data_IF_410509046281
#
_entry.id   IF_410509046281
#
_cell.length_a   1.000
_cell.length_b   1.000
_cell.length_c   1.000
_cell.angle_alpha   90.00
_cell.angle_beta   90.00
_cell.angle_gamma   90.00
#
_symmetry.space_group_name_H-M   'P 1'
#
loop_
_entity.id
_entity.type
_entity.pdbx_description
1 polymer ?
#
# COMPACT_ATOMS: atom_id res chain seq x y z
N UNK A 1 -41.22 68.49 37.62
CA UNK A 1 -40.62 67.80 36.92
C UNK A 1 -39.84 65.88 36.99
N UNK A 2 -40.21 65.33 35.82
CA UNK A 2 -39.62 63.71 36.12
C UNK A 2 -38.37 63.73 35.37
N UNK A 3 -37.22 63.77 36.33
CA UNK A 3 -36.00 62.78 35.74
C UNK A 3 -36.54 61.42 35.30
N UNK A 4 -35.91 61.30 33.52
CA UNK A 4 -36.17 59.47 33.49
C UNK A 4 -35.02 59.34 33.28
N UNK A 5 -34.80 57.95 33.38
CA UNK A 5 -33.56 57.93 34.17
C UNK A 5 -33.01 56.50 32.86
N UNK A 6 -32.49 56.83 31.74
CA UNK A 6 -32.06 56.06 30.53
C UNK A 6 -30.87 54.99 31.30
N UNK A 7 -31.37 53.84 31.30
CA UNK A 7 -30.47 52.84 31.59
C UNK A 7 -30.19 52.20 30.15
N UNK A 8 -28.68 52.43 29.75
CA UNK A 8 -27.65 51.64 28.69
C UNK A 8 -27.47 50.27 28.81
N UNK A 9 -27.97 49.60 27.99
CA UNK A 9 -27.72 48.14 28.58
C UNK A 9 -26.42 48.08 27.57
N UNK A 10 -25.14 47.77 28.16
CA UNK A 10 -24.01 47.00 26.74
C UNK A 10 -24.47 45.82 26.84
N UNK A 11 -24.51 45.47 25.79
CA UNK A 11 -24.94 43.97 24.96
C UNK A 11 -23.34 43.65 24.81
N UNK A 12 -22.71 43.15 25.38
CA UNK A 12 -21.44 42.46 24.68
C UNK A 12 -21.26 41.25 24.06
N UNK A 13 -21.04 41.68 23.06
CA UNK A 13 -21.05 40.66 22.04
C UNK A 13 -19.23 39.59 22.14
N UNK A 14 -19.57 38.97 23.02
CA UNK A 14 -18.35 37.79 22.91
C UNK A 14 -18.28 37.02 21.52
N UNK A 15 -17.84 37.74 20.82
CA UNK A 15 -16.98 37.15 19.46
C UNK A 15 -16.28 36.00 19.55
N UNK A 16 -16.80 34.69 20.26
CA UNK A 16 -16.15 33.74 20.13
C UNK A 16 -15.58 33.05 18.70
N UNK A 17 -14.28 33.38 18.78
CA UNK A 17 -13.56 33.17 17.22
C UNK A 17 -13.20 31.86 17.40
N UNK A 18 -14.49 30.86 16.65
CA UNK A 18 -13.83 29.60 16.51
C UNK A 18 -12.91 29.49 15.49
N UNK A 19 -11.74 29.19 16.33
CA UNK A 19 -10.41 28.48 15.33
C UNK A 19 -10.96 27.26 14.75
N UNK A 20 -11.40 27.27 13.58
CA UNK A 20 -11.86 26.06 12.96
C UNK A 20 -9.95 25.65 12.43
N UNK A 21 -9.94 24.53 12.86
CA UNK A 21 -8.64 23.66 13.51
C UNK A 21 -8.22 23.24 11.75
N UNK A 22 -6.98 22.68 11.62
CA UNK A 22 -6.18 22.68 10.39
C UNK A 22 -7.14 21.59 9.67
N UNK A 23 -7.04 22.23 8.19
CA UNK A 23 -8.15 21.73 7.21
C UNK A 23 -7.03 20.84 6.17
N UNK A 24 -7.56 19.43 6.17
CA UNK A 24 -6.02 18.75 4.84
C UNK A 24 -7.05 18.17 3.70
N UNK A 25 -6.44 18.21 2.52
CA UNK A 25 -7.32 17.00 1.47
C UNK A 25 -6.13 16.12 1.33
N UNK A 26 -6.27 14.54 1.55
CA UNK A 26 -5.73 13.98 1.49
C UNK A 26 -5.92 12.47 0.31
N UNK A 27 -5.02 12.23 -0.61
CA UNK A 27 -5.22 11.89 -1.56
C UNK A 27 -4.49 10.34 -1.37
N UNK A 28 -4.93 9.51 -1.54
CA UNK A 28 -5.37 8.54 -1.32
C UNK A 28 -5.64 6.75 -2.04
N UNK A 29 -5.00 5.76 -2.09
CA UNK A 29 -5.62 4.96 -2.77
C UNK A 29 -6.32 3.14 -1.90
N UNK A 30 -6.33 3.78 -0.28
CA UNK A 30 -7.18 2.92 0.49
C UNK A 30 -8.67 2.75 0.56
N UNK A 31 -9.03 1.72 0.02
CA UNK A 31 -10.57 1.80 -0.40
C UNK A 31 -11.30 0.50 -0.27
N UNK A 32 -10.13 -0.59 0.10
CA UNK A 32 -11.01 -1.88 0.42
C UNK A 32 -11.76 -1.71 1.86
N UNK A 33 -11.96 -2.87 2.25
CA UNK A 33 -12.76 -2.43 3.68
C UNK A 33 -11.28 -2.67 4.98
N UNK A 34 -10.36 -3.48 4.58
CA UNK A 34 -9.31 -3.11 5.57
C UNK A 34 -8.62 -2.36 5.65
N UNK A 35 -8.22 -2.03 4.15
CA UNK A 35 -7.68 -0.27 4.20
C UNK A 35 -8.46 0.82 4.35
N UNK A 36 -9.60 0.56 4.21
CA UNK A 36 -10.38 1.80 4.96
C UNK A 36 -10.50 2.35 6.49
N UNK A 37 -10.44 0.89 7.12
CA UNK A 37 -10.55 0.92 8.24
C UNK A 37 -9.40 0.94 9.17
N UNK A 38 -8.14 0.81 8.52
CA UNK A 38 -6.74 1.46 8.77
C UNK A 38 -6.51 2.75 8.85
N UNK A 39 -7.17 3.75 7.32
CA UNK A 39 -7.14 5.19 7.45
C UNK A 39 -8.36 5.47 7.98
N UNK A 40 -9.43 4.99 8.66
CA UNK A 40 -10.14 6.08 9.52
C UNK A 40 -9.39 6.06 10.80
N UNK A 41 -8.51 5.42 11.45
CA UNK A 41 -7.75 5.52 12.95
C UNK A 41 -7.10 6.90 12.70
N UNK A 42 -6.49 6.86 11.35
CA UNK A 42 -5.79 8.65 11.13
C UNK A 42 -6.91 9.81 11.17
N UNK A 43 -7.84 9.29 10.51
CA UNK A 43 -9.11 10.10 10.33
C UNK A 43 -9.72 10.87 12.28
N UNK A 44 -10.06 9.67 12.86
CA UNK A 44 -10.74 9.91 13.62
C UNK A 44 -9.79 10.21 14.58
N UNK A 45 -8.44 10.33 14.65
CA UNK A 45 -7.45 10.95 15.85
C UNK A 45 -7.40 12.30 15.42
N UNK A 46 -6.99 12.56 13.97
CA UNK A 46 -6.59 14.09 13.09
C UNK A 46 -8.36 14.78 14.00
N UNK A 47 -9.06 14.08 13.52
CA UNK A 47 -10.39 14.86 14.03
C UNK A 47 -10.39 15.11 15.57
N UNK A 48 -10.48 14.23 16.38
CA UNK A 48 -9.80 14.17 17.52
C UNK A 48 -9.14 15.73 18.31
N UNK A 49 -7.89 15.60 17.45
CA UNK A 49 -7.48 17.06 17.63
C UNK A 49 -7.43 18.44 16.62
N UNK A 50 -8.93 17.99 16.10
CA UNK A 50 -9.40 19.69 15.87
C UNK A 50 -9.38 19.60 14.61
N UNK A 51 -8.78 18.71 14.10
CA UNK A 51 -8.46 18.88 12.06
C UNK A 51 -9.84 18.30 11.18
N UNK A 52 -10.10 19.08 10.00
CA UNK A 52 -11.10 18.49 9.27
C UNK A 52 -9.89 17.78 7.74
N UNK A 53 -10.45 16.51 7.88
CA UNK A 53 -9.78 15.73 6.74
C UNK A 53 -10.78 15.61 5.48
N UNK A 54 -9.94 15.91 4.56
CA UNK A 54 -10.90 16.04 3.24
C UNK A 54 -10.66 15.16 2.53
N UNK A 55 -11.22 13.82 2.78
CA UNK A 55 -11.14 12.68 1.79
C UNK A 55 -10.89 12.48 0.01
N UNK A 56 -9.82 11.89 -0.25
CA UNK A 56 -9.39 12.30 -2.04
C UNK A 56 -9.16 10.62 -2.11
N UNK A 57 -10.23 9.34 -2.11
CA UNK A 57 -10.41 8.10 -2.65
C UNK A 57 -9.91 8.23 -4.04
N UNK A 58 -8.40 7.35 -4.41
CA UNK A 58 -8.87 7.08 -6.37
C UNK A 58 -8.35 5.47 -6.01
N UNK A 59 -9.13 5.04 -6.64
CA UNK A 59 -9.03 3.16 -6.30
C UNK A 59 -9.03 3.01 -7.76
N UNK A 60 -7.87 1.81 -7.45
CA UNK A 60 -6.69 1.32 -8.57
C UNK A 60 -5.59 1.08 -9.23
N UNK A 61 -5.32 -0.01 -9.70
CA UNK A 61 -3.95 -0.25 -9.53
C UNK A 61 -2.71 0.12 -9.11
N UNK A 62 -2.74 -0.51 -7.45
CA UNK A 62 -2.31 -0.24 -6.10
C UNK A 62 -1.37 0.91 -6.40
N UNK A 63 -2.21 2.03 -6.54
CA UNK A 63 -1.60 3.43 -6.43
C UNK A 63 -1.72 4.17 -7.98
N UNK A 64 -1.38 3.39 -8.99
CA UNK A 64 -1.06 4.03 -9.92
C UNK A 64 -2.09 5.21 -10.46
N UNK A 65 -3.50 4.53 -10.46
CA UNK A 65 -4.60 5.56 -10.41
C UNK A 65 -4.43 7.29 -9.52
N UNK A 66 -3.73 7.05 -8.22
CA UNK A 66 -3.79 7.98 -7.51
C UNK A 66 -2.44 8.84 -8.14
N UNK A 67 -1.34 8.15 -8.41
CA UNK A 67 -0.44 8.92 -9.17
C UNK A 67 -0.58 9.95 -10.06
N UNK A 68 -1.61 9.14 -11.81
CA UNK A 68 -1.94 9.87 -12.71
C UNK A 68 -2.34 11.29 -11.88
N UNK A 69 -3.60 11.16 -11.12
CA UNK A 69 -4.66 12.35 -10.34
C UNK A 69 -3.93 12.89 -9.85
N UNK A 70 -2.82 12.86 -8.76
CA UNK A 70 -1.45 13.54 -7.97
C UNK A 70 -0.86 14.59 -9.27
N UNK A 71 -0.23 14.28 -10.07
CA UNK A 71 0.57 14.71 -10.82
C UNK A 71 -0.38 15.27 -12.23
N UNK A 72 -1.66 15.13 -12.03
CA UNK A 72 -2.42 16.08 -12.64
C UNK A 72 -2.73 17.24 -11.78
N UNK A 73 -2.95 17.32 -11.02
CA UNK A 73 -3.23 17.88 -9.94
C UNK A 73 -2.23 19.28 -9.65
N UNK A 74 -0.65 18.48 -9.42
CA UNK A 74 0.38 18.91 -9.32
C UNK A 74 0.62 19.98 -10.29
N UNK A 75 0.56 19.90 -11.79
CA UNK A 75 1.21 20.17 -13.31
C UNK A 75 -0.44 21.26 -13.02
N UNK A 76 -1.65 21.34 -12.57
CA UNK A 76 -2.83 22.17 -12.73
C UNK A 76 -2.52 23.87 -11.48
N UNK A 77 -1.74 23.38 -10.46
CA UNK A 77 -1.21 24.38 -9.41
C UNK A 77 -1.71 24.14 -7.89
N UNK A 78 -2.36 22.58 -8.64
CA UNK A 78 -3.63 22.13 -6.86
C UNK A 78 -3.33 20.94 -6.60
N UNK A 79 -1.96 21.31 -5.86
CA UNK A 79 -1.97 20.04 -5.01
C UNK A 79 -2.88 19.64 -4.44
N UNK A 80 -2.74 18.18 -3.62
CA UNK A 80 -3.27 17.87 -2.25
C UNK A 80 -2.70 18.35 -1.11
N UNK A 81 -2.98 18.71 0.04
CA UNK A 81 -2.12 18.94 1.41
C UNK A 81 -1.48 18.23 1.85
N UNK A 82 -2.05 16.12 1.42
CA UNK A 82 -0.82 15.39 1.13
C UNK A 82 -1.51 14.17 0.53
N UNK A 83 -0.73 13.72 -0.20
CA UNK A 83 -0.88 12.42 -1.47
C UNK A 83 0.01 10.81 -0.40
N UNK A 84 -0.56 10.06 -0.24
CA UNK A 84 -0.32 8.96 -0.34
C UNK A 84 0.85 8.41 -1.38
N UNK A 85 1.99 8.09 -0.94
CA UNK A 85 2.97 7.28 -2.08
C UNK A 85 3.74 6.56 -1.73
N UNK A 86 4.30 5.64 -2.21
CA UNK A 86 5.62 4.72 -2.26
C UNK A 86 6.91 4.64 -2.72
N UNK A 87 7.86 4.08 -1.97
CA UNK A 87 9.07 3.34 -2.31
C UNK A 87 9.61 4.60 -3.39
N UNK A 88 10.62 4.78 -4.16
CA UNK A 88 11.03 5.48 -5.34
C UNK A 88 10.39 6.52 -5.39
N UNK A 89 8.97 5.85 -5.56
CA UNK A 89 8.40 7.32 -6.22
C UNK A 89 8.81 8.55 -5.57
N UNK A 90 8.60 8.86 -3.75
CA UNK A 90 9.28 9.66 -3.13
C UNK A 90 10.37 10.51 -4.11
N UNK A 91 11.24 9.55 -4.39
CA UNK A 91 12.50 10.31 -4.91
C UNK A 91 12.35 11.17 -6.26
N UNK A 92 10.90 10.23 -7.49
CA UNK A 92 10.75 11.26 -8.40
C UNK A 92 10.42 12.44 -7.96
N UNK A 93 9.35 12.33 -7.15
CA UNK A 93 8.77 13.92 -6.87
C UNK A 93 9.43 14.93 -5.80
N UNK A 94 10.79 14.46 -5.20
CA UNK A 94 11.95 15.03 -4.90
C UNK A 94 12.58 15.49 -5.80
N UNK A 95 13.36 15.03 -6.88
CA UNK A 95 13.85 15.39 -8.21
C UNK A 95 13.25 16.99 -8.91
N UNK A 96 11.73 16.70 -8.76
CA UNK A 96 10.62 17.43 -9.21
C UNK A 96 10.28 18.81 -8.80
N UNK A 97 11.02 18.75 -7.49
CA UNK A 97 11.17 19.53 -6.30
C UNK A 97 9.65 19.74 -5.78
N UNK A 98 8.88 18.81 -5.67
CA UNK A 98 7.07 18.89 -5.62
C UNK A 98 6.86 18.48 -3.71
N UNK A 99 7.94 17.74 -3.50
CA UNK A 99 8.21 17.52 -1.52
C UNK A 99 8.41 18.43 -1.42
N UNK A 100 7.72 18.52 0.26
CA UNK A 100 8.30 19.87 1.05
C UNK A 100 8.94 19.06 2.05
N UNK A 101 9.99 19.13 2.50
CA UNK A 101 10.75 18.18 3.43
C UNK A 101 10.83 19.16 4.80
N UNK A 102 10.37 19.96 4.89
CA UNK A 102 10.69 21.25 5.86
C UNK A 102 9.30 20.86 6.58
N UNK A 103 8.26 20.09 6.62
CA UNK A 103 7.18 20.07 7.37
C UNK A 103 7.63 18.92 8.04
N UNK A 104 8.25 17.75 8.07
CA UNK A 104 8.23 16.45 8.05
C UNK A 104 9.42 15.94 8.81
N UNK A 105 10.62 16.73 8.49
CA UNK A 105 12.14 16.71 8.91
C UNK A 105 12.23 16.75 10.50
N UNK A 106 11.64 17.90 11.04
CA UNK A 106 11.64 18.41 12.44
C UNK A 106 10.90 18.13 13.13
N UNK A 107 9.83 16.97 12.91
CA UNK A 107 8.78 16.06 13.00
C UNK A 107 9.76 14.91 13.57
N UNK A 108 9.97 14.41 12.72
CA UNK A 108 11.40 13.48 12.27
C UNK A 108 12.74 13.13 13.52
N UNK A 109 13.24 14.35 13.34
CA UNK A 109 14.46 14.69 14.71
C UNK A 109 13.46 14.67 15.83
N UNK A 110 12.68 15.42 16.21
CA UNK A 110 12.49 15.34 17.85
C UNK A 110 11.58 13.98 18.11
N UNK A 111 11.38 13.27 17.20
CA UNK A 111 10.28 11.91 17.96
C UNK A 111 11.61 10.50 17.49
N UNK A 112 12.89 11.16 16.99
CA UNK A 112 14.19 9.98 16.67
C UNK A 112 13.53 9.09 15.56
N UNK A 113 13.65 9.38 14.42
CA UNK A 113 12.88 8.38 13.50
C UNK A 113 14.04 7.80 13.22
N UNK A 114 15.44 8.07 12.95
CA UNK A 114 16.51 7.32 12.79
C UNK A 114 16.51 5.56 13.37
N UNK A 115 16.37 6.44 14.90
CA UNK A 115 16.82 5.25 15.84
C UNK A 115 15.26 4.15 16.08
N UNK A 116 14.26 4.54 15.70
CA UNK A 116 12.90 3.96 15.50
C UNK A 116 12.59 3.34 14.36
N UNK A 117 13.38 3.34 13.03
CA UNK A 117 13.03 2.86 11.83
C UNK A 117 14.32 2.01 11.54
N UNK A 118 14.09 0.66 10.97
CA UNK A 118 15.20 0.04 9.72
C UNK A 118 15.77 1.29 9.04
N UNK A 119 16.97 1.11 8.99
CA UNK A 119 17.85 1.71 8.33
C UNK A 119 17.45 2.22 6.47
N UNK A 120 16.78 0.80 6.23
CA UNK A 120 16.41 0.56 4.92
C UNK A 120 15.07 1.47 4.60
N UNK A 121 14.31 1.52 5.76
CA UNK A 121 12.70 2.29 5.67
C UNK A 121 13.09 3.44 5.95
N UNK A 122 14.30 3.79 7.09
CA UNK A 122 14.36 5.57 6.92
C UNK A 122 14.38 6.07 6.06
N UNK A 123 15.64 5.55 4.95
CA UNK A 123 16.52 6.10 3.40
C UNK A 123 15.27 6.36 2.73
N UNK A 124 14.12 5.58 1.97
CA UNK A 124 13.51 5.49 1.60
C UNK A 124 12.11 6.74 1.77
N UNK A 125 12.41 7.41 2.86
CA UNK A 125 11.29 8.42 3.23
C UNK A 125 12.43 9.72 3.80
N UNK A 126 13.78 9.66 3.22
CA UNK A 126 14.30 10.41 3.10
C UNK A 126 14.35 11.26 1.38
N UNK A 127 14.53 12.63 1.22
CA UNK A 127 14.78 13.33 0.06
C UNK A 127 16.55 13.14 -0.11
N UNK A 128 16.75 13.36 -1.39
CA UNK A 128 18.05 13.88 -1.78
C UNK A 128 18.56 12.60 -1.81
N UNK A 129 18.39 11.62 -2.67
CA UNK A 129 19.07 9.85 -3.00
C UNK A 129 18.97 9.13 -1.49
N UNK A 130 17.68 9.14 -1.00
CA UNK A 130 17.90 8.93 0.26
C UNK A 130 18.66 9.29 1.51
N UNK A 131 19.18 10.29 1.51
CA UNK A 131 20.32 11.05 2.42
C UNK A 131 19.95 11.63 3.04
N UNK A 132 19.17 12.49 2.63
CA UNK A 132 18.78 14.31 3.20
C UNK A 132 17.75 14.37 4.47
N UNK A 133 16.73 15.28 3.92
CA UNK A 133 16.20 15.35 5.42
C UNK A 133 14.92 14.33 5.36
N UNK A 134 13.46 14.17 6.21
CA UNK A 134 12.79 13.12 5.87
C UNK A 134 11.91 14.46 5.14
N UNK A 135 11.14 13.68 4.42
CA UNK A 135 9.89 14.07 3.09
C UNK A 135 8.80 13.45 3.11
N UNK A 136 9.09 12.47 3.51
CA UNK A 136 8.00 11.69 3.44
C UNK A 136 7.68 10.83 4.93
N UNK A 137 6.32 11.47 5.43
CA UNK A 137 5.97 10.38 6.80
C UNK A 137 5.61 8.83 6.87
N UNK A 138 6.52 7.81 7.18
CA UNK A 138 5.97 6.05 7.54
C UNK A 138 5.06 6.17 8.22
N UNK A 139 3.76 5.53 7.43
CA UNK A 139 2.88 5.51 7.49
C UNK A 139 2.61 3.92 8.50
N UNK A 140 2.69 3.46 6.89
CA UNK A 140 3.01 2.11 7.37
C UNK A 140 4.35 0.71 6.67
N UNK A 141 4.28 -0.33 7.05
CA UNK A 141 5.65 -0.93 6.65
C UNK A 141 5.16 -2.45 5.99
N UNK A 142 5.06 -2.71 5.44
CA UNK A 142 4.39 -3.79 3.84
C UNK A 142 5.64 -5.30 3.92
N UNK A 143 5.18 -6.06 4.11
CA UNK A 143 5.41 -7.02 3.83
C UNK A 143 4.92 -7.94 2.33
N UNK A 144 5.59 -7.51 1.10
CA UNK A 144 4.91 -7.78 0.41
C UNK A 144 5.13 -9.35 0.05
N UNK A 145 5.53 -10.31 -0.05
CA UNK A 145 6.08 -11.57 -0.12
C UNK A 145 5.45 -11.90 0.91
N UNK A 146 4.24 -12.77 0.64
CA UNK A 146 2.99 -13.12 1.62
C UNK A 146 2.29 -14.69 0.41
N UNK A 147 2.22 -15.44 1.14
CA UNK A 147 0.97 -16.46 0.82
C UNK A 147 -0.04 -16.55 1.60
N UNK A 148 -1.26 -16.25 0.99
CA UNK A 148 -2.11 -16.76 1.64
C UNK A 148 -3.16 -17.60 1.59
N UNK A 149 -3.43 -18.82 2.18
CA UNK A 149 -4.12 -20.00 1.51
C UNK A 149 -5.33 -20.46 2.46
N UNK A 150 -6.40 -21.16 2.31
CA UNK A 150 -7.74 -21.42 2.46
C UNK A 150 -7.48 -23.00 3.54
N UNK A 151 -7.11 -22.95 5.14
CA UNK A 151 -7.18 -23.80 5.26
C UNK A 151 -7.83 -25.13 4.88
N UNK A 152 -8.99 -24.97 5.33
CA UNK A 152 -10.15 -25.49 5.05
C UNK A 152 -10.06 -26.60 3.02
N UNK A 153 -9.67 -25.69 2.98
CA UNK A 153 -9.78 -26.13 1.24
C UNK A 153 -8.85 -27.26 1.26
N UNK A 154 -7.55 -26.43 1.69
CA UNK A 154 -6.08 -27.04 1.40
C UNK A 154 -6.53 -29.07 2.44
N UNK A 155 -7.21 -28.55 3.34
CA UNK A 155 -7.62 -30.19 4.25
C UNK A 155 -8.26 -30.74 3.67
N UNK A 156 -9.15 -30.33 3.12
CA UNK A 156 -10.72 -30.94 2.37
C UNK A 156 -10.13 -32.29 1.17
N UNK A 157 -8.90 -31.39 0.67
CA UNK A 157 -8.04 -32.07 -0.50
C UNK A 157 -6.95 -32.77 -0.20
N UNK A 158 -6.32 -33.13 1.00
CA UNK A 158 -5.21 -33.98 1.25
C UNK A 158 -3.83 -33.06 1.26
N UNK A 159 -4.33 -31.48 1.17
CA UNK A 159 -2.61 -30.59 0.79
C UNK A 159 -2.22 -30.25 2.47
N UNK A 160 -1.12 -30.33 2.40
CA UNK A 160 -0.50 -29.68 3.69
C UNK A 160 0.48 -28.13 2.60
N UNK A 161 0.47 -27.61 3.85
CA UNK A 161 0.83 -25.81 3.45
C UNK A 161 2.23 -26.27 2.90
N UNK A 162 2.51 -25.99 1.86
CA UNK A 162 3.87 -26.03 0.74
C UNK A 162 4.81 -25.15 0.91
N UNK A 163 5.87 -25.39 1.60
CA UNK A 163 7.59 -24.89 1.60
C UNK A 163 8.12 -24.84 1.20
N UNK A 164 8.22 -24.84 -0.59
CA UNK A 164 8.31 -25.28 -1.49
C UNK A 164 7.78 -24.52 -2.85
N UNK A 165 8.17 -23.82 -4.11
CA UNK A 165 7.68 -23.75 -5.13
C UNK A 165 7.32 -24.84 -6.11
N UNK A 166 7.67 -26.36 -5.73
CA UNK A 166 7.63 -27.70 -6.23
C UNK A 166 6.31 -28.23 -5.55
N UNK A 167 5.98 -28.12 -4.19
CA UNK A 167 5.18 -28.59 -3.43
C UNK A 167 4.00 -27.73 -3.91
N UNK A 168 4.13 -26.47 -4.08
CA UNK A 168 3.18 -25.58 -4.29
C UNK A 168 2.58 -25.76 -5.77
N UNK A 169 3.66 -25.95 -6.36
CA UNK A 169 2.77 -26.53 -7.72
C UNK A 169 2.09 -27.56 -7.82
N UNK A 170 2.52 -29.10 -6.70
CA UNK A 170 1.81 -29.92 -6.59
C UNK A 170 0.65 -29.99 -6.12
N UNK A 171 0.43 -29.03 -5.35
CA UNK A 171 -0.97 -28.58 -4.34
C UNK A 171 -1.94 -28.02 -5.44
N UNK A 172 -1.31 -27.02 -6.55
CA UNK A 172 -2.49 -26.34 -7.18
C UNK A 172 -2.90 -27.21 -8.23
N UNK A 173 -1.90 -28.28 -8.71
CA UNK A 173 -2.19 -29.15 -9.71
C UNK A 173 -3.38 -29.91 -9.21
N UNK A 174 -3.20 -30.83 -7.55
CA UNK A 174 -4.29 -31.03 -6.70
C UNK A 174 -6.14 -30.09 -6.72
N UNK A 175 -5.96 -28.95 -6.83
CA UNK A 175 -6.95 -28.08 -6.75
C UNK A 175 -7.31 -28.32 -8.11
N UNK A 176 -6.61 -28.17 -9.19
CA UNK A 176 -7.32 -28.23 -10.42
C UNK A 176 -8.15 -29.41 -11.02
N UNK A 177 -7.26 -30.40 -10.08
CA UNK A 177 -7.80 -31.92 -10.74
C UNK A 177 -9.28 -32.00 -9.84
N UNK A 178 -9.09 -31.21 -8.93
CA UNK A 178 -10.87 -30.85 -7.60
C UNK A 178 -11.50 -30.48 -8.58
N UNK A 179 -11.00 -29.27 -9.16
CA UNK A 179 -12.07 -28.27 -10.05
C UNK A 179 -12.32 -27.02 -9.14
N UNK A 180 -11.27 -26.89 -7.99
CA UNK A 180 -11.03 -25.58 -7.55
C UNK A 180 -10.30 -24.75 -8.37
N UNK A 181 -10.03 -23.54 -8.10
CA UNK A 181 -9.38 -22.47 -8.80
C UNK A 181 -8.19 -22.28 -7.85
N UNK A 182 -7.13 -23.17 -8.04
CA UNK A 182 -5.51 -23.03 -7.04
C UNK A 182 -5.57 -21.50 -6.96
N UNK A 183 -5.18 -20.77 -8.24
CA UNK A 183 -4.55 -19.21 -7.72
C UNK A 183 -5.39 -18.22 -7.51
N UNK A 184 -6.01 -17.61 -6.87
CA UNK A 184 -7.04 -16.45 -6.66
C UNK A 184 -5.76 -15.54 -7.34
N UNK A 185 -6.03 -14.48 -8.59
CA UNK A 185 -5.34 -13.72 -8.75
C UNK A 185 -5.82 -12.36 -9.16
N UNK A 186 -5.29 -11.65 -9.06
CA UNK A 186 -5.84 -10.14 -10.22
C UNK A 186 -4.63 -9.61 -11.42
N UNK A 187 -5.00 -9.86 -12.47
CA UNK A 187 -4.13 -9.71 -13.58
C UNK A 187 -3.94 -8.24 -13.34
N UNK A 188 -3.83 -7.08 -13.10
CA UNK A 188 -3.21 -6.01 -12.93
C UNK A 188 -1.57 -6.10 -12.59
N UNK A 189 -0.98 -5.38 -13.12
CA UNK A 189 0.70 -5.04 -13.51
C UNK A 189 1.24 -5.16 -12.10
N UNK A 190 0.55 -4.35 -11.36
CA UNK A 190 0.97 -4.22 -9.75
C UNK A 190 1.42 -5.51 -9.00
N UNK A 191 -0.39 -6.32 -9.43
CA UNK A 191 -0.47 -7.70 -8.73
C UNK A 191 1.01 -8.56 -9.41
N UNK A 192 1.46 -8.90 -10.53
CA UNK A 192 1.86 -9.22 -11.55
C UNK A 192 3.00 -9.26 -10.81
N UNK A 193 3.63 -8.28 -10.49
CA UNK A 193 5.06 -7.72 -9.44
C UNK A 193 5.36 -7.72 -8.82
N UNK A 194 4.30 -8.03 -7.84
CA UNK A 194 4.11 -8.43 -6.22
C UNK A 194 4.14 -10.28 -6.60
N UNK A 195 3.85 -10.81 -7.06
CA UNK A 195 3.92 -12.49 -7.43
C UNK A 195 5.07 -12.64 -8.06
N UNK A 196 5.68 -11.74 -9.01
CA UNK A 196 7.13 -12.06 -9.93
C UNK A 196 8.50 -11.67 -8.38
N UNK A 197 8.28 -10.78 -7.80
CA UNK A 197 8.75 -10.53 -6.51
C UNK A 197 8.94 -11.29 -5.92
N UNK A 198 8.19 -12.20 -5.06
CA UNK A 198 7.84 -13.60 -4.38
C UNK A 198 8.74 -14.47 -5.36
N UNK A 199 8.19 -14.68 -6.34
CA UNK A 199 8.57 -15.79 -7.37
C UNK A 199 10.44 -15.60 -7.17
N UNK A 200 11.39 -14.52 -7.80
CA UNK A 200 12.81 -14.49 -7.63
C UNK A 200 13.50 -14.09 -6.23
N UNK A 201 12.54 -13.97 -4.87
CA UNK A 201 13.58 -13.86 -4.06
C UNK A 201 13.17 -15.59 -3.76
N UNK A 202 11.88 -15.84 -3.80
CA UNK A 202 12.25 -17.53 -3.60
C UNK A 202 12.75 -18.79 -4.20
N UNK A 203 12.96 -18.05 -5.63
CA UNK A 203 13.67 -19.06 -6.29
C UNK A 203 15.64 -18.68 -6.65
N UNK A 204 16.06 -17.55 -6.57
CA UNK A 204 16.98 -16.95 -6.37
C UNK A 204 17.72 -16.23 -5.53
N UNK A 205 17.21 -15.99 -4.04
CA UNK A 205 17.43 -15.41 -2.84
C UNK A 205 17.68 -13.69 -3.04
N UNK A 206 18.19 -13.32 -2.10
CA UNK A 206 18.18 -11.75 -1.38
C UNK A 206 19.38 -11.41 -2.73
N UNK A 207 20.48 -12.06 -2.71
CA UNK A 207 21.40 -11.60 -3.67
C UNK A 207 20.99 -11.96 -4.74
N UNK A 208 20.60 -12.46 -5.76
CA UNK A 208 20.05 -12.42 -6.80
C UNK A 208 19.25 -11.21 -7.18
N UNK A 209 17.95 -11.19 -6.04
CA UNK A 209 17.27 -9.89 -6.73
C UNK A 209 18.26 -8.48 -6.41
N UNK A 210 18.76 -8.53 -5.97
CA UNK A 210 19.94 -7.42 -5.77
C UNK A 210 20.88 -7.22 -6.73
N UNK A 211 21.19 -8.15 -7.26
CA UNK A 211 21.67 -7.89 -7.98
C UNK A 211 21.26 -7.61 -9.55
N UNK A 212 20.20 -8.42 -9.75
CA UNK A 212 19.06 -8.66 -10.72
C UNK A 212 18.22 -7.31 -10.82
N UNK A 213 17.86 -6.60 -9.93
CA UNK A 213 16.35 -6.05 -9.73
C UNK A 213 16.93 -4.34 -9.32
N UNK A 214 18.07 -4.15 -8.31
CA UNK A 214 18.48 -3.42 -7.96
C UNK A 214 20.35 -3.00 -8.46
N UNK A 215 20.76 -3.69 -8.36
CA UNK A 215 22.06 -3.35 -9.48
C UNK A 215 21.57 -3.36 -11.01
N UNK A 216 21.14 -4.06 -11.40
CA UNK A 216 20.83 -4.09 -12.92
C UNK A 216 21.99 -4.87 -13.78
N UNK A 217 22.53 -5.85 -12.88
CA UNK A 217 23.56 -6.29 -13.35
C UNK A 217 23.10 -7.47 -14.78
N UNK A 218 23.49 -7.24 -16.02
CA UNK A 218 23.07 -7.18 -17.02
C UNK A 218 23.82 -9.08 -16.80
N UNK A 219 24.82 -9.93 -16.70
CA UNK A 219 25.38 -11.11 -16.24
C UNK A 219 23.74 -11.86 -15.55
N UNK A 220 23.34 -10.93 -14.60
CA UNK A 220 22.32 -11.76 -13.47
C UNK A 220 21.05 -11.90 -14.39
N UNK A 221 20.49 -11.12 -14.90
CA UNK A 221 19.37 -10.76 -15.83
C UNK A 221 19.66 -11.82 -17.11
N UNK A 222 20.81 -12.25 -17.18
CA UNK A 222 20.60 -13.44 -18.25
C UNK A 222 21.00 -14.83 -17.98
N UNK A 223 21.01 -14.78 -16.68
CA UNK A 223 21.11 -15.86 -15.96
C UNK A 223 20.14 -17.49 -16.18
N UNK A 224 20.91 -18.18 -15.75
CA UNK A 224 19.81 -19.49 -15.40
C UNK A 224 18.69 -19.65 -14.46
N UNK A 225 19.08 -18.73 -13.45
CA UNK A 225 18.01 -18.02 -12.50
C UNK A 225 17.06 -17.35 -13.16
N UNK A 226 17.14 -16.64 -13.59
CA UNK A 226 16.71 -15.55 -14.38
C UNK A 226 15.20 -16.93 -15.16
N UNK A 227 16.10 -17.50 -15.82
CA UNK A 227 14.93 -18.51 -16.62
C UNK A 227 13.78 -19.15 -15.74
N UNK A 228 14.55 -20.01 -14.56
CA UNK A 228 13.75 -20.54 -13.40
C UNK A 228 12.52 -19.52 -12.97
N UNK A 229 12.94 -18.34 -12.75
CA UNK A 229 11.58 -17.44 -12.11
C UNK A 229 10.74 -17.19 -13.00
N UNK A 230 10.95 -17.08 -14.39
CA UNK A 230 9.57 -16.79 -15.38
C UNK A 230 8.91 -18.23 -16.06
N UNK A 231 10.11 -19.24 -15.92
CA UNK A 231 9.36 -20.31 -15.96
C UNK A 231 8.57 -20.78 -14.80
N UNK A 232 8.40 -20.52 -13.28
CA UNK A 232 7.45 -20.75 -12.53
C UNK A 232 6.46 -19.13 -12.63
N UNK A 233 6.66 -18.41 -12.82
CA UNK A 233 5.76 -17.71 -13.45
C UNK A 233 4.32 -17.86 -14.54
N UNK A 234 5.14 -18.36 -15.68
CA UNK A 234 4.04 -18.54 -16.40
C UNK A 234 3.22 -20.34 -15.90
N UNK A 235 3.87 -21.02 -15.26
CA UNK A 235 3.41 -22.08 -14.05
C UNK A 235 2.16 -21.33 -13.72
N UNK A 236 2.25 -20.51 -12.35
CA UNK A 236 1.07 -19.85 -11.90
C UNK A 236 0.17 -19.47 -12.76
N UNK A 237 0.36 -18.56 -13.50
CA UNK A 237 -0.53 -17.93 -14.46
C UNK A 237 -1.36 -19.16 -15.00
N UNK A 238 -1.16 -20.69 -15.51
CA UNK A 238 -1.65 -21.58 -15.95
C UNK A 238 -2.71 -22.15 -14.62
N UNK A 239 -2.35 -21.62 -13.25
CA UNK A 239 -3.21 -21.79 -12.40
C UNK A 239 -4.34 -21.10 -12.41
N UNK A 240 -4.97 -19.94 -12.80
CA UNK A 240 -5.48 -18.60 -12.28
C UNK A 240 -7.09 -18.74 -13.52
N UNK A 241 -7.85 -18.19 -13.31
CA UNK A 241 -9.10 -18.52 -14.04
C UNK A 241 -9.51 -17.28 -14.95
N UNK A 242 -10.04 -17.79 -15.68
CA UNK A 242 -10.43 -16.88 -16.71
C UNK A 242 -10.49 -15.32 -16.94
N UNK A 243 -11.27 -15.37 -15.65
CA UNK A 243 -11.42 -13.90 -14.70
C UNK A 243 -10.69 -12.86 -14.02
N UNK A 244 -9.24 -13.74 -14.42
CA UNK A 244 -8.36 -13.03 -13.26
C UNK A 244 -7.86 -11.38 -14.22
N UNK A 245 -7.98 -11.18 -15.05
CA UNK A 245 -7.07 -10.16 -15.81
C UNK A 245 -8.21 -8.44 -15.31
N UNK A 246 -7.27 -7.68 -15.25
CA UNK A 246 -7.91 -6.77 -14.61
C UNK A 246 -8.67 -6.61 -13.30
N UNK A 247 -8.98 -7.99 -12.20
CA UNK A 247 -9.66 -8.20 -10.94
C UNK A 247 -8.66 -7.47 -9.95
N UNK A 248 -9.44 -6.50 -9.00
CA UNK A 248 -8.90 -6.17 -8.10
C UNK A 248 -8.11 -7.28 -7.18
N UNK A 249 -7.60 -6.98 -6.28
CA UNK A 249 -6.76 -7.73 -5.47
C UNK A 249 -7.70 -8.06 -4.08
N UNK A 250 -8.51 -7.32 -3.68
CA UNK A 250 -9.37 -7.55 -2.68
C UNK A 250 -10.77 -8.65 -2.86
N UNK A 251 -11.07 -8.68 -4.38
CA UNK A 251 -12.12 -9.35 -5.08
C UNK A 251 -11.23 -10.98 -5.02
N UNK A 252 -10.16 -10.99 -5.16
CA UNK A 252 -9.57 -12.72 -5.62
C UNK A 252 -8.67 -12.98 -4.07
N UNK A 253 -8.94 -11.75 -3.05
CA UNK A 253 -8.78 -12.29 -1.58
C UNK A 253 -10.03 -12.89 -1.14
N UNK A 254 -11.65 -12.23 -1.36
CA UNK A 254 -13.00 -12.53 -1.17
C UNK A 254 -12.46 -14.18 -1.74
N UNK A 255 -12.08 -14.77 -3.17
CA UNK A 255 -12.37 -15.98 -3.35
C UNK A 255 -11.40 -17.29 -2.75
N UNK A 256 -10.74 -16.39 -1.82
CA UNK A 256 -9.81 -17.53 -1.19
C UNK A 256 -10.32 -17.48 0.19
N UNK A 257 -10.92 -16.43 0.75
CA UNK A 257 -12.12 -16.30 2.10
C UNK A 257 -12.87 -17.23 1.86
N UNK A 258 -14.00 -17.41 0.81
CA UNK A 258 -14.72 -17.84 0.28
C UNK A 258 -14.61 -19.48 0.32
N UNK A 259 -13.55 -19.74 -0.14
CA UNK A 259 -13.22 -21.21 -0.51
C UNK A 259 -13.71 -21.24 -1.99
N UNK A 260 -13.37 -20.28 -2.71
CA UNK A 260 -13.55 -20.89 -4.07
C UNK A 260 -12.28 -21.18 -5.32
N UNK A 261 -11.42 -20.34 -4.18
CA UNK A 261 -9.74 -20.81 -4.64
C UNK A 261 -9.08 -21.05 -3.30
N UNK A 262 -7.69 -21.57 -3.61
CA UNK A 262 -6.98 -22.10 -2.75
C UNK A 262 -6.05 -21.71 -1.80
N UNK A 263 -5.47 -20.43 -2.83
CA UNK A 263 -4.49 -19.71 -1.80
C UNK A 263 -4.22 -18.37 -2.90
N UNK A 264 -3.71 -16.92 -2.33
CA UNK A 264 -3.35 -15.80 -2.93
C UNK A 264 -1.73 -15.86 -2.42
N UNK A 265 -1.15 -15.09 -3.62
CA UNK A 265 0.40 -14.41 -3.41
C UNK A 265 -0.04 -13.01 -3.81
N UNK A 266 -0.23 -11.84 -2.42
CA UNK A 266 -0.77 -10.99 -1.96
C UNK A 266 0.30 -10.23 -0.56
N UNK A 267 0.51 -9.13 -0.64
CA UNK A 267 1.39 -8.80 0.79
C UNK A 267 0.34 -8.96 1.67
N UNK A 268 1.06 -8.27 2.85
CA UNK A 268 0.04 -8.23 4.40
C UNK A 268 -1.28 -7.60 4.56
N UNK A 269 -0.85 -6.51 3.91
CA UNK A 269 -2.48 -5.72 3.81
C UNK A 269 -3.66 -6.52 3.75
N UNK A 270 -3.69 -7.52 2.88
CA UNK A 270 -4.37 -8.53 2.80
C UNK A 270 -4.72 -9.09 3.91
N UNK A 271 -4.46 -9.02 5.20
CA UNK A 271 -4.81 -9.88 6.54
C UNK A 271 -5.72 -8.85 6.67
N UNK A 272 -6.12 -7.34 6.43
CA UNK A 272 -7.23 -6.75 6.86
C UNK A 272 -8.60 -7.39 6.48
N UNK A 273 -8.80 -8.05 5.13
CA UNK A 273 -9.60 -8.70 4.47
C UNK A 273 -9.98 -9.92 4.91
N UNK A 274 -9.30 -10.41 5.45
CA UNK A 274 -9.14 -11.60 6.27
C UNK A 274 -9.74 -11.84 7.52
N UNK A 275 -9.53 -10.92 8.18
CA UNK A 275 -10.29 -10.85 9.68
C UNK A 275 -11.33 -9.78 9.64
N UNK A 276 -11.89 -9.45 8.74
CA UNK A 276 -13.00 -8.64 8.69
C UNK A 276 -14.47 -8.89 9.08
#
# INVERSE_FOLDING_TARGET
MKKMLIALIAFAFTSTSSFAGPKIEVLHWWTSGGEAAALKVLKDDFAANGGEWLDMPVTGGGGDAANVALKARIVAGDPPSASQIKGPTIQEYDQEGVVAPYNIDPIAQSEGWDSLLDPMIAAVHKCQNNSGPYCAAPVNIHRIDWMWANKAVFDANGISVPTSWDELNAAAEKLQAAGVIPFAHGGQAWQDATVFEAVAMGIGGNNYYKNCYVDLKETCLRSETTVKVFDQMRKLQGFTDEGSPGRDWNVATGMVIEGKAGFQIMGDWAKGEFTA
#
